data_IF_305969503025
#
_entry.id   IF_305969503025
#
_cell.length_a   1.000
_cell.length_b   1.000
_cell.length_c   1.000
_cell.angle_alpha   90.00
_cell.angle_beta   90.00
_cell.angle_gamma   90.00
#
_symmetry.space_group_name_H-M   'P 1'
#
loop_
_entity.id
_entity.type
_entity.pdbx_description
1 polymer ?
#
# COMPACT_ATOMS: atom_id res chain seq x y z
N UNK A 1 9.12 3.59 11.41
CA UNK A 1 8.80 2.80 9.70
C UNK A 1 8.00 3.13 9.69
N UNK A 2 7.57 4.34 8.61
CA UNK A 2 5.74 4.52 8.05
C UNK A 2 5.76 3.74 6.63
N UNK A 3 5.22 3.53 6.12
CA UNK A 3 4.76 2.73 5.06
C UNK A 3 4.51 3.98 3.89
N UNK A 4 5.31 3.67 2.85
CA UNK A 4 4.97 4.64 1.66
C UNK A 4 4.14 4.08 0.79
N UNK A 5 3.36 4.45 -0.14
CA UNK A 5 2.51 3.73 -1.55
C UNK A 5 3.43 4.58 -2.82
N UNK A 6 3.92 3.65 -3.13
CA UNK A 6 3.95 3.78 -4.97
C UNK A 6 3.30 3.58 -5.99
N UNK A 7 2.73 4.36 -6.82
CA UNK A 7 2.21 3.77 -8.12
C UNK A 7 2.87 3.79 -9.26
N UNK A 8 2.76 2.51 -9.66
CA UNK A 8 3.33 1.99 -10.92
C UNK A 8 2.18 1.71 -12.41
N UNK A 9 2.06 2.33 -13.19
CA UNK A 9 1.41 2.03 -14.61
C UNK A 9 1.79 1.72 -15.54
N UNK A 10 1.72 0.01 -15.87
CA UNK A 10 2.43 -0.57 -17.22
C UNK A 10 1.94 0.21 -18.36
N UNK A 11 1.04 0.81 -18.37
CA UNK A 11 0.84 1.31 -19.51
C UNK A 11 0.37 2.97 -20.03
N UNK A 12 1.39 3.42 -19.42
CA UNK A 12 1.94 4.68 -19.39
C UNK A 12 2.44 5.13 -20.26
N UNK A 13 1.84 6.46 -21.16
CA UNK A 13 2.78 6.80 -22.46
C UNK A 13 3.78 7.42 -21.77
N UNK A 14 4.87 6.90 -22.72
CA UNK A 14 6.21 7.72 -23.11
C UNK A 14 6.00 8.78 -23.43
N UNK A 15 6.33 10.01 -23.11
CA UNK A 15 6.31 11.76 -23.80
C UNK A 15 7.16 12.07 -24.01
N UNK A 16 7.57 12.53 -25.08
CA UNK A 16 8.86 13.54 -25.28
C UNK A 16 8.47 14.86 -24.49
N UNK A 17 9.91 15.60 -24.43
CA UNK A 17 9.75 17.04 -23.52
C UNK A 17 8.82 18.06 -23.73
N UNK A 18 8.60 17.86 -25.65
CA UNK A 18 7.65 18.66 -26.29
C UNK A 18 6.09 18.27 -25.93
N UNK A 19 6.12 17.21 -25.67
CA UNK A 19 4.63 16.74 -25.60
C UNK A 19 4.27 17.33 -24.29
N UNK A 20 5.56 17.13 -22.84
CA UNK A 20 5.09 17.41 -21.69
C UNK A 20 4.87 19.30 -21.34
N UNK A 21 5.49 19.48 -22.60
CA UNK A 21 5.57 21.39 -22.50
C UNK A 21 3.85 21.91 -23.29
N UNK A 22 3.54 20.97 -23.90
CA UNK A 22 2.57 21.54 -24.59
C UNK A 22 1.44 20.85 -23.78
N UNK A 23 1.32 19.89 -23.04
CA UNK A 23 0.29 19.41 -22.00
C UNK A 23 -0.11 20.15 -21.06
N UNK A 24 1.42 20.41 -20.20
CA UNK A 24 1.07 21.68 -19.12
C UNK A 24 0.72 23.05 -19.49
N UNK A 25 1.29 23.84 -20.85
CA UNK A 25 0.32 25.08 -21.12
C UNK A 25 -0.89 24.92 -21.33
N UNK A 26 -1.49 23.35 -21.74
CA UNK A 26 -3.09 23.20 -21.79
C UNK A 26 -3.85 23.22 -20.51
N UNK A 27 -3.17 22.51 -19.59
CA UNK A 27 -3.70 22.38 -18.35
C UNK A 27 -3.04 23.58 -17.57
N UNK A 28 -2.70 24.39 -17.47
CA UNK A 28 -2.56 25.92 -16.74
C UNK A 28 -3.69 26.63 -17.08
N UNK A 29 -4.72 26.35 -18.23
CA UNK A 29 -5.48 27.15 -18.13
C UNK A 29 -6.73 26.10 -17.44
N UNK A 30 -6.91 25.27 -16.78
CA UNK A 30 -7.69 24.75 -15.73
C UNK A 30 -7.36 25.05 -14.50
N UNK A 31 -6.11 24.91 -13.94
CA UNK A 31 -5.61 25.43 -12.94
C UNK A 31 -5.44 26.30 -11.88
N UNK A 32 -5.40 27.40 -12.97
CA UNK A 32 -5.68 28.73 -12.37
C UNK A 32 -7.00 29.24 -12.27
N UNK A 33 -8.39 28.27 -12.44
CA UNK A 33 -9.41 28.79 -11.79
C UNK A 33 -9.15 29.00 -10.26
N UNK A 34 -9.58 30.09 -9.91
CA UNK A 34 -9.54 30.27 -8.19
C UNK A 34 -10.76 29.63 -7.45
N UNK A 35 -10.91 28.70 -7.76
CA UNK A 35 -11.85 27.31 -6.95
C UNK A 35 -11.33 26.56 -7.12
N UNK A 36 -10.15 25.75 -7.12
CA UNK A 36 -9.52 24.48 -6.35
C UNK A 36 -9.41 24.04 -5.23
N UNK A 37 -9.36 24.97 -4.44
CA UNK A 37 -9.83 24.91 -3.12
C UNK A 37 -10.62 25.29 -2.34
N UNK A 38 -12.01 24.91 -3.03
CA UNK A 38 -12.87 25.15 -2.28
C UNK A 38 -12.85 24.22 -0.78
N UNK A 39 -13.16 24.56 0.42
CA UNK A 39 -12.68 24.50 1.60
C UNK A 39 -13.99 23.41 2.42
N UNK A 40 -14.05 22.30 2.73
CA UNK A 40 -14.66 21.51 3.40
C UNK A 40 -14.18 19.89 4.12
N UNK A 41 -12.64 19.53 3.04
CA UNK A 41 -12.30 18.42 3.37
C UNK A 41 -11.50 17.77 3.81
N UNK A 42 -11.31 18.93 5.49
CA UNK A 42 -10.72 18.41 6.67
C UNK A 42 -10.95 18.62 7.66
N UNK A 43 -12.71 18.57 7.94
CA UNK A 43 -13.55 18.91 9.22
C UNK A 43 -14.76 17.77 9.81
N UNK A 44 -14.13 16.20 9.28
CA UNK A 44 -15.51 15.48 9.37
C UNK A 44 -14.83 14.12 9.72
N UNK A 45 -13.52 13.88 10.43
CA UNK A 45 -13.36 12.76 10.94
C UNK A 45 -12.60 13.21 12.14
N UNK A 46 -13.29 12.87 13.85
CA UNK A 46 -12.69 13.01 14.64
C UNK A 46 -12.49 11.68 15.16
N UNK A 47 -11.54 11.35 16.43
CA UNK A 47 -10.74 10.53 17.02
C UNK A 47 -11.54 9.49 17.59
N UNK A 48 -12.61 9.45 17.60
CA UNK A 48 -14.25 8.17 18.18
C UNK A 48 -14.44 7.27 16.91
N UNK A 49 -14.11 7.64 16.07
CA UNK A 49 -14.66 6.65 14.72
C UNK A 49 -13.60 5.08 14.57
N UNK A 50 -12.49 5.23 15.34
CA UNK A 50 -11.69 4.25 15.92
C UNK A 50 -12.73 3.27 16.75
N UNK A 51 -13.15 1.71 16.34
CA UNK A 51 -13.76 1.13 17.23
C UNK A 51 -12.70 0.64 18.16
N UNK A 52 -12.28 1.09 19.68
CA UNK A 52 -11.49 0.20 20.78
C UNK A 52 -11.74 -1.31 20.71
N UNK A 53 -10.55 -1.64 20.02
CA UNK A 53 -10.47 -2.94 20.63
C UNK A 53 -11.65 -4.09 21.01
N UNK A 54 -12.49 -4.93 20.22
CA UNK A 54 -12.95 -5.84 20.46
C UNK A 54 -12.28 -6.98 21.02
N UNK A 55 -13.30 -7.28 22.25
CA UNK A 55 -12.84 -8.27 23.12
C UNK A 55 -12.53 -9.89 23.19
N UNK A 56 -12.19 -9.68 21.76
CA UNK A 56 -11.59 -11.10 21.30
C UNK A 56 -9.90 -11.79 21.10
N UNK A 57 -9.12 -11.14 21.98
CA UNK A 57 -8.04 -11.49 22.21
C UNK A 57 -8.03 -12.49 23.58
N UNK A 58 -8.62 -12.44 24.05
CA UNK A 58 -8.55 -13.71 25.37
C UNK A 58 -9.18 -14.38 25.51
N UNK A 59 -10.05 -14.74 24.46
CA UNK A 59 -10.83 -16.00 23.56
C UNK A 59 -10.18 -16.49 23.15
N UNK A 60 -9.08 -16.60 22.70
CA UNK A 60 -8.54 -17.89 21.30
C UNK A 60 -7.06 -18.53 22.48
N UNK A 61 -7.17 -17.97 23.71
CA UNK A 61 -5.98 -18.55 24.23
C UNK A 61 -6.50 -20.01 24.68
N UNK A 62 -7.86 -19.89 25.44
CA UNK A 62 -7.97 -20.92 26.19
C UNK A 62 -8.30 -22.42 25.69
N UNK A 63 -8.15 -22.58 23.76
CA UNK A 63 -8.75 -23.76 23.26
C UNK A 63 -7.25 -24.01 22.43
N UNK A 64 -6.26 -23.29 22.83
CA UNK A 64 -5.01 -23.52 21.82
C UNK A 64 -4.01 -24.59 22.87
N UNK A 65 -3.69 -25.91 22.44
CA UNK A 65 -3.36 -27.18 23.13
C UNK A 65 -1.50 -26.77 22.91
N UNK A 66 -0.87 -26.20 21.98
CA UNK A 66 0.09 -25.88 22.10
C UNK A 66 0.27 -24.53 20.99
N UNK A 67 1.16 -23.73 21.68
CA UNK A 67 1.86 -22.93 20.73
C UNK A 67 2.69 -23.49 19.48
N UNK A 68 2.28 -22.98 17.87
CA UNK A 68 3.19 -22.95 16.84
C UNK A 68 4.23 -22.36 16.85
N UNK A 69 5.49 -23.13 16.38
CA UNK A 69 6.70 -22.54 16.06
C UNK A 69 6.93 -21.53 14.95
N UNK A 70 7.52 -20.53 14.72
CA UNK A 70 7.55 -19.78 13.47
C UNK A 70 7.94 -20.31 12.26
N UNK A 71 8.76 -21.81 12.50
CA UNK A 71 9.23 -22.87 11.45
C UNK A 71 7.52 -23.30 11.04
N UNK A 72 6.99 -23.47 11.92
CA UNK A 72 5.77 -25.20 11.26
C UNK A 72 4.76 -24.06 10.81
N UNK A 73 4.43 -22.70 10.88
CA UNK A 73 4.01 -21.34 10.36
C UNK A 73 4.24 -21.21 8.96
N UNK A 74 5.54 -21.26 8.78
CA UNK A 74 6.47 -21.22 7.55
C UNK A 74 6.19 -22.24 6.61
N UNK A 75 5.95 -23.42 7.15
CA UNK A 75 5.69 -24.69 6.13
C UNK A 75 4.59 -24.77 5.70
N UNK A 76 3.44 -24.86 6.57
CA UNK A 76 1.89 -24.75 5.75
C UNK A 76 1.89 -23.62 4.98
N UNK A 77 2.32 -22.65 4.90
CA UNK A 77 2.34 -21.27 4.39
C UNK A 77 3.01 -21.48 3.01
N UNK A 78 4.25 -22.70 2.92
CA UNK A 78 5.05 -23.01 1.49
C UNK A 78 4.19 -24.35 0.50
N UNK A 79 3.47 -25.14 1.88
CA UNK A 79 2.61 -26.47 1.54
C UNK A 79 1.31 -25.88 0.55
N UNK A 80 1.23 -24.75 0.67
CA UNK A 80 0.20 -24.00 0.01
C UNK A 80 -0.06 -23.60 -1.86
N UNK A 81 -0.78 -23.82 -2.37
CA UNK A 81 -0.60 -23.66 -3.88
C UNK A 81 0.01 -22.14 -4.06
N UNK A 82 0.43 -21.31 -5.14
CA UNK A 82 0.91 -19.95 -5.30
C UNK A 82 -0.25 -19.05 -5.13
N UNK A 83 -1.43 -19.62 -6.10
CA UNK A 83 -2.47 -18.95 -6.31
C UNK A 83 -3.34 -18.45 -4.90
N UNK A 84 -2.89 -19.06 -3.58
CA UNK A 84 -4.18 -19.11 -2.15
C UNK A 84 -2.67 -18.64 -1.21
N UNK A 85 -2.24 -18.52 -1.81
CA UNK A 85 -0.74 -17.76 -0.60
C UNK A 85 -0.62 -16.02 -0.96
N UNK A 86 -1.30 -15.41 0.08
CA UNK A 86 -1.62 -14.17 0.43
C UNK A 86 -0.32 -13.21 0.88
N UNK A 87 1.33 -14.14 0.46
CA UNK A 87 2.14 -13.19 1.01
C UNK A 87 3.04 -12.70 -0.06
N UNK A 88 3.67 -11.79 0.19
CA UNK A 88 4.65 -11.46 -0.21
C UNK A 88 5.82 -11.66 0.23
N UNK A 89 7.31 -12.04 -0.94
CA UNK A 89 8.46 -12.25 -0.02
C UNK A 89 9.33 -11.36 -1.02
N UNK A 90 9.28 -9.99 0.41
CA UNK A 90 10.27 -9.33 -0.23
C UNK A 90 11.79 -9.23 0.50
N UNK A 91 12.71 -9.07 -0.67
CA UNK A 91 14.35 -9.46 -0.05
C UNK A 91 15.38 -8.18 -0.43
N UNK A 92 15.14 -6.90 0.15
CA UNK A 92 15.46 -6.17 0.06
C UNK A 92 17.61 -6.11 0.62
N UNK A 93 18.09 -5.72 -0.47
CA UNK A 93 19.48 -5.55 0.24
C UNK A 93 19.95 -3.56 0.59
N UNK A 94 20.27 -3.68 0.63
CA UNK A 94 21.34 -2.84 1.89
C UNK A 94 21.08 -1.45 0.31
N UNK A 95 20.33 0.02 0.85
CA UNK A 95 19.71 1.09 0.37
C UNK A 95 18.22 0.59 -0.42
N UNK A 96 17.77 -0.75 -0.04
CA UNK A 96 16.82 -0.85 -0.90
C UNK A 96 15.40 -1.03 0.19
N UNK A 97 14.10 -0.67 -0.17
CA UNK A 97 12.95 -0.54 0.42
C UNK A 97 12.38 -1.93 0.76
N UNK A 98 11.86 -2.36 1.78
CA UNK A 98 11.11 -3.61 1.68
C UNK A 98 9.46 -3.73 1.68
N UNK A 99 9.03 -4.40 0.65
CA UNK A 99 8.08 -4.71 -0.04
C UNK A 99 6.73 -4.97 1.30
N UNK A 100 6.02 -4.44 1.44
CA UNK A 100 4.68 -5.23 2.50
C UNK A 100 3.69 -5.56 1.44
N UNK A 101 2.76 -4.95 0.81
CA UNK A 101 1.73 -5.52 -0.31
C UNK A 101 1.83 -4.62 -1.46
N UNK A 102 1.59 -5.62 -2.39
CA UNK A 102 0.90 -5.13 -3.92
C UNK A 102 -0.09 -5.55 -4.08
N UNK A 103 -1.45 -4.22 -4.93
CA UNK A 103 -2.43 -4.80 -5.15
C UNK A 103 -2.46 -4.08 -6.93
N UNK A 104 -3.54 -4.64 -7.36
CA UNK A 104 -3.87 -4.60 -8.84
C UNK A 104 -4.79 -4.26 -8.89
N UNK A 105 -5.42 -2.58 -9.20
CA UNK A 105 -6.41 -2.08 -9.18
C UNK A 105 -7.25 -1.86 -10.31
N UNK A 106 -8.56 -1.48 -10.28
CA UNK A 106 -9.59 -1.85 -11.58
C UNK A 106 -8.84 -1.35 -13.03
N UNK A 107 -8.16 -0.28 -12.82
CA UNK A 107 -7.89 0.09 -13.62
C UNK A 107 -6.13 -0.30 -14.91
N UNK A 108 -6.07 -1.33 -13.96
CA UNK A 108 -4.59 -2.10 -13.92
C UNK A 108 -3.40 -1.71 -13.79
N UNK A 109 -3.63 -0.75 -12.67
CA UNK A 109 -2.26 -0.09 -12.16
C UNK A 109 -1.76 -0.97 -10.81
N UNK A 110 -0.58 -0.98 -10.54
CA UNK A 110 -0.45 -1.76 -9.31
C UNK A 110 0.23 -0.80 -8.26
N UNK A 111 -0.29 -0.91 -7.17
CA UNK A 111 0.14 -0.17 -5.83
C UNK A 111 0.75 -1.20 -5.26
N UNK A 112 2.09 -0.54 -4.92
CA UNK A 112 3.67 -1.19 -4.10
C UNK A 112 3.56 -0.28 -2.51
N UNK A 113 3.09 -1.04 -1.72
CA UNK A 113 3.29 -0.48 -0.49
C UNK A 113 4.80 -1.01 0.54
N UNK A 114 5.51 0.07 0.60
CA UNK A 114 7.26 -0.03 0.80
C UNK A 114 7.33 0.81 2.33
N UNK A 115 8.80 0.16 3.03
CA UNK A 115 9.31 0.47 3.98
C UNK A 115 9.54 2.02 3.40
N UNK A 116 9.30 2.84 4.47
CA UNK A 116 9.97 4.10 4.38
C UNK A 116 11.43 4.38 3.93
N UNK A 117 11.69 3.46 4.84
CA UNK A 117 12.95 3.25 5.72
C UNK A 117 14.01 2.24 4.78
N UNK A 118 14.98 2.76 3.76
CA UNK A 118 15.62 1.59 3.21
C UNK A 118 16.63 0.28 4.48
N UNK A 119 16.92 -0.94 3.64
CA UNK A 119 17.53 -1.37 4.59
C UNK A 119 19.05 -1.31 4.78
N UNK A 120 19.46 -1.59 5.90
CA UNK A 120 20.87 -1.07 6.18
C UNK A 120 21.75 -1.84 6.08
#
# INVERSE_FOLDING_TARGET
MAIEKVYLDPNAAAYTDDEIVGKINSASATITRSGAIEGTALSGVDSDDIAEGSSNFFAAESGATADQTGAEMRDLIVALPDLERDIIISRPTTGQKKIVAIQTHSDGKQEIEQNDTAEE
#
